data_IF_515085219973
#
_entry.id   IF_515085219973
#
_cell.length_a   1.000
_cell.length_b   1.000
_cell.length_c   1.000
_cell.angle_alpha   90.00
_cell.angle_beta   90.00
_cell.angle_gamma   90.00
#
_symmetry.space_group_name_H-M   'P 1'
#
loop_
_entity.id
_entity.type
_entity.pdbx_description
1 polymer ?
#
# COMPACT_ATOMS: atom_id res chain seq x y z
N UNK A 1 -16.63 -14.77 -18.98
CA UNK A 1 -15.00 -14.85 -18.29
C UNK A 1 -14.94 -13.65 -17.30
N UNK A 2 -15.18 -13.54 -15.97
CA UNK A 2 -15.51 -12.56 -15.20
C UNK A 2 -13.34 -12.20 -15.18
N UNK A 3 -13.46 -10.99 -15.97
CA UNK A 3 -12.27 -9.75 -15.30
C UNK A 3 -12.55 -10.05 -13.94
N UNK A 4 -11.60 -10.65 -13.11
CA UNK A 4 -11.54 -10.09 -11.67
C UNK A 4 -10.59 -9.55 -12.06
N UNK A 5 -10.85 -8.03 -12.41
CA UNK A 5 -9.88 -7.09 -11.98
C UNK A 5 -9.22 -6.64 -10.38
N UNK A 6 -8.16 -7.18 -10.24
CA UNK A 6 -7.79 -7.19 -9.14
C UNK A 6 -7.21 -6.03 -8.65
N UNK A 7 -8.34 -5.27 -7.67
CA UNK A 7 -8.25 -4.11 -7.00
C UNK A 7 -6.41 -3.71 -6.50
N UNK A 8 -5.73 -2.54 -6.43
CA UNK A 8 -4.64 -2.22 -6.20
C UNK A 8 -4.44 -1.04 -5.62
N UNK A 9 -4.40 -0.90 -4.09
CA UNK A 9 -4.13 0.37 -3.52
C UNK A 9 -2.67 0.34 -2.86
N UNK A 10 -2.46 1.74 -3.98
CA UNK A 10 -1.11 2.07 -3.91
C UNK A 10 -0.64 3.01 -2.51
N UNK A 11 0.58 2.57 -2.49
CA UNK A 11 1.06 3.54 -0.90
C UNK A 11 2.53 3.69 -1.39
N UNK A 12 3.14 4.44 -0.25
CA UNK A 12 4.60 5.35 -0.04
C UNK A 12 4.59 5.36 1.20
N UNK A 13 6.10 4.95 1.36
CA UNK A 13 6.29 5.39 2.84
C UNK A 13 6.48 7.25 2.96
N UNK A 14 6.90 7.93 1.74
CA UNK A 14 7.00 9.62 1.78
C UNK A 14 5.99 9.62 0.52
N UNK A 15 5.54 11.20 1.26
CA UNK A 15 4.56 11.97 0.44
C UNK A 15 5.12 12.42 -0.69
N UNK A 16 6.45 12.95 -0.40
CA UNK A 16 6.82 12.92 -1.96
C UNK A 16 6.97 12.44 -3.34
N UNK A 17 6.98 11.22 -2.93
CA UNK A 17 7.05 9.75 -3.98
C UNK A 17 5.99 10.11 -4.47
N UNK A 18 4.85 10.04 -3.74
CA UNK A 18 3.58 9.91 -4.57
C UNK A 18 3.09 11.17 -5.00
N UNK A 19 3.67 12.66 -4.69
CA UNK A 19 3.70 13.83 -5.31
C UNK A 19 3.91 13.87 -6.58
N UNK A 20 5.22 12.95 -7.47
CA UNK A 20 5.99 13.21 -8.07
C UNK A 20 5.11 12.13 -8.92
N UNK A 21 3.89 11.29 -8.16
CA UNK A 21 3.08 10.22 -9.69
C UNK A 21 2.41 11.22 -9.47
N UNK A 22 2.10 11.50 -10.67
CA UNK A 22 0.85 12.51 -11.33
C UNK A 22 -0.10 11.54 -11.90
N UNK A 23 -1.40 11.72 -10.34
CA UNK A 23 -2.08 10.67 -10.77
C UNK A 23 -3.52 11.66 -11.74
N UNK A 24 -3.88 11.15 -12.63
CA UNK A 24 -5.40 12.06 -13.17
C UNK A 24 -6.02 12.12 -11.70
N UNK A 25 -6.79 13.21 -11.51
CA UNK A 25 -7.83 13.41 -10.85
C UNK A 25 -7.37 13.13 -9.20
N UNK A 26 -6.20 12.32 -8.38
CA UNK A 26 -6.44 12.08 -7.39
C UNK A 26 -5.42 12.60 -6.74
N UNK A 27 -5.32 12.58 -5.31
CA UNK A 27 -4.29 13.10 -4.55
C UNK A 27 -4.22 12.75 -3.54
N UNK A 28 -2.43 12.21 -3.09
CA UNK A 28 -1.94 11.25 -2.24
C UNK A 28 -2.19 12.13 -1.04
N UNK A 29 -2.67 11.58 0.38
CA UNK A 29 -3.31 11.97 1.42
C UNK A 29 -2.06 11.05 2.37
N UNK A 30 -1.69 11.59 3.44
CA UNK A 30 -0.93 11.21 4.31
C UNK A 30 -1.61 10.43 6.03
N UNK A 31 -1.37 9.15 5.91
CA UNK A 31 -2.14 8.87 7.15
C UNK A 31 -0.58 8.13 7.95
N UNK A 32 -1.02 8.43 9.47
CA UNK A 32 -0.04 8.01 10.62
C UNK A 32 0.13 6.28 10.12
N UNK A 33 1.13 6.37 10.45
CA UNK A 33 1.33 4.63 10.44
C UNK A 33 0.57 3.60 11.27
N UNK A 34 0.21 4.09 12.39
CA UNK A 34 -0.29 3.35 13.58
C UNK A 34 -1.77 3.54 12.86
N UNK A 35 -2.64 4.12 12.27
CA UNK A 35 -3.45 4.29 11.54
C UNK A 35 -3.43 3.19 10.12
N UNK A 36 -2.52 3.18 9.81
CA UNK A 36 -1.88 2.51 8.46
C UNK A 36 -2.74 0.73 9.02
N UNK A 37 -1.51 0.48 9.97
CA UNK A 37 -1.69 -0.75 10.17
C UNK A 37 -2.51 -0.79 10.77
N UNK A 38 -3.75 -0.19 11.71
CA UNK A 38 -5.10 -0.86 12.87
C UNK A 38 -6.22 -0.57 11.97
N UNK A 39 -6.17 0.23 11.27
CA UNK A 39 -7.34 0.58 10.21
C UNK A 39 -7.33 0.66 9.06
N UNK A 40 -6.41 0.43 8.20
CA UNK A 40 -6.62 0.67 6.77
C UNK A 40 -6.42 -0.81 6.27
N UNK A 41 -5.04 -1.14 6.33
CA UNK A 41 -4.78 -2.62 6.29
C UNK A 41 -5.62 -3.25 6.58
N UNK A 42 -6.69 -3.68 7.47
CA UNK A 42 -7.56 -4.45 8.09
C UNK A 42 -8.89 -4.42 7.15
N UNK A 43 -9.38 -3.27 6.31
CA UNK A 43 -10.12 -2.92 5.28
C UNK A 43 -9.58 -3.33 4.32
N UNK A 44 -8.71 -3.31 3.70
CA UNK A 44 -8.02 -4.04 2.49
C UNK A 44 -8.06 -5.58 2.41
N UNK A 45 -7.74 -5.48 3.76
CA UNK A 45 -7.58 -7.26 3.46
C UNK A 45 -9.39 -8.34 3.52
N UNK A 46 -9.99 -7.11 4.31
CA UNK A 46 -11.33 -7.33 4.28
C UNK A 46 -12.03 -7.71 2.77
N UNK A 47 -11.59 -6.33 1.89
CA UNK A 47 -11.91 -6.40 0.91
C UNK A 47 -11.04 -6.91 -0.26
N UNK A 48 -10.06 -8.30 0.10
CA UNK A 48 -9.43 -8.87 -0.74
C UNK A 48 -8.04 -7.42 -1.73
N UNK A 49 -8.37 -6.34 -0.96
CA UNK A 49 -7.32 -5.71 -2.06
C UNK A 49 -6.01 -5.83 -1.18
N UNK A 50 -5.29 -5.82 -2.94
CA UNK A 50 -3.61 -5.95 -2.25
C UNK A 50 -2.85 -4.96 -2.29
N UNK A 51 -1.78 -4.57 -1.89
CA UNK A 51 -1.28 -3.12 -1.56
C UNK A 51 -0.12 -2.94 -2.77
N UNK A 52 -0.05 -2.17 -3.58
CA UNK A 52 1.33 -1.59 -4.49
C UNK A 52 1.75 -0.90 -3.82
N UNK A 53 3.49 -1.31 -3.45
CA UNK A 53 3.99 -0.13 -2.42
C UNK A 53 5.26 0.18 -3.86
N UNK A 54 5.39 1.27 -3.39
CA UNK A 54 6.04 2.19 -4.63
C UNK A 54 5.84 2.15 -5.92
N UNK A 55 4.43 2.27 -6.31
CA UNK A 55 4.17 2.26 -7.75
C UNK A 55 4.34 3.41 -8.75
N UNK A 56 4.74 3.11 -9.60
CA UNK A 56 5.43 4.21 -10.52
C UNK A 56 4.60 4.85 -11.45
N UNK A 57 4.32 5.85 -12.41
CA UNK A 57 3.48 6.04 -13.23
C UNK A 57 3.09 5.05 -14.75
N UNK A 58 4.09 4.38 -15.06
CA UNK A 58 4.48 3.39 -16.02
C UNK A 58 4.90 1.91 -15.64
N UNK A 59 4.71 1.90 -13.74
CA UNK A 59 5.21 0.69 -12.79
C UNK A 59 4.28 0.05 -12.18
N UNK A 60 4.28 -0.99 -12.04
CA UNK A 60 2.98 -1.62 -10.72
C UNK A 60 3.61 -1.69 -9.50
N UNK A 61 5.02 -1.17 -9.08
CA UNK A 61 5.53 -1.19 -8.05
C UNK A 61 5.74 -2.56 -7.36
N UNK A 62 5.92 -2.80 -6.20
CA UNK A 62 6.31 -4.01 -5.72
C UNK A 62 4.42 -4.44 -5.24
N UNK A 63 3.78 -5.74 -5.12
CA UNK A 63 3.18 -6.21 -5.58
C UNK A 63 3.00 -7.08 -3.68
N UNK A 64 1.84 -6.40 -2.92
CA UNK A 64 2.01 -7.34 -2.18
C UNK A 64 0.61 -7.76 -0.88
N UNK A 65 0.67 -8.40 -0.24
CA UNK A 65 -0.77 -8.45 0.05
C UNK A 65 -0.43 -8.07 1.34
N UNK A 66 -1.59 -7.69 2.23
CA UNK A 66 -1.87 -6.69 3.67
C UNK A 66 -0.92 -8.53 4.49
N UNK A 67 -1.38 -9.39 4.62
CA UNK A 67 -0.36 -10.37 5.53
C UNK A 67 1.45 -10.09 5.46
N UNK A 68 1.87 -10.19 3.81
CA UNK A 68 2.63 -10.12 3.54
C UNK A 68 3.68 -8.62 4.15
N UNK A 69 2.77 -7.26 4.04
CA UNK A 69 3.10 -5.80 4.71
C UNK A 69 3.08 -5.87 5.73
N UNK A 70 2.38 -6.70 6.68
CA UNK A 70 2.03 -6.88 8.11
C UNK A 70 3.53 -7.69 8.80
N UNK A 71 3.85 -8.81 8.41
CA UNK A 71 4.91 -9.74 8.77
C UNK A 71 6.31 -9.24 7.96
N UNK A 72 5.85 -8.18 7.44
CA UNK A 72 7.52 -7.62 7.04
C UNK A 72 7.99 -5.95 8.10
N UNK A 73 6.74 -5.61 8.21
CA UNK A 73 7.03 -4.64 9.23
C UNK A 73 7.30 -5.15 10.47
N UNK A 74 6.88 -6.03 10.58
CA UNK A 74 6.71 -7.09 12.36
C UNK A 74 8.25 -7.51 12.15
N UNK A 75 8.96 -8.08 11.26
CA UNK A 75 10.46 -8.59 11.00
C UNK A 75 11.31 -7.10 11.06
N UNK A 76 10.77 -5.62 11.08
CA UNK A 76 11.58 -4.75 10.80
C UNK A 76 11.80 -4.29 12.32
N UNK A 77 10.51 -4.03 12.76
CA UNK A 77 10.36 -4.26 14.42
C UNK A 77 11.56 -5.64 15.04
N UNK A 78 11.42 -6.27 14.64
CA UNK A 78 11.86 -7.11 15.74
C UNK A 78 13.61 -7.29 15.44
N UNK A 79 14.65 -6.45 14.33
CA UNK A 79 15.31 -6.32 14.19
C UNK A 79 16.08 -5.23 14.82
N UNK A 80 15.15 -4.14 15.61
CA UNK A 80 15.92 -2.63 16.42
C UNK A 80 15.94 -3.66 17.86
N UNK A 81 14.98 -5.08 18.18
CA UNK A 81 15.46 -5.54 19.76
C UNK A 81 16.96 -6.65 19.88
#
# INVERSE_FOLDING_TARGET
>A
MGNNEQVLFPVWSEKEFAELCKWDNYQPNSIPLDDFIEKLLPKLEKDNVMLAVFPLSKGKGIIRTVQEIIADIERECEQYE
#
